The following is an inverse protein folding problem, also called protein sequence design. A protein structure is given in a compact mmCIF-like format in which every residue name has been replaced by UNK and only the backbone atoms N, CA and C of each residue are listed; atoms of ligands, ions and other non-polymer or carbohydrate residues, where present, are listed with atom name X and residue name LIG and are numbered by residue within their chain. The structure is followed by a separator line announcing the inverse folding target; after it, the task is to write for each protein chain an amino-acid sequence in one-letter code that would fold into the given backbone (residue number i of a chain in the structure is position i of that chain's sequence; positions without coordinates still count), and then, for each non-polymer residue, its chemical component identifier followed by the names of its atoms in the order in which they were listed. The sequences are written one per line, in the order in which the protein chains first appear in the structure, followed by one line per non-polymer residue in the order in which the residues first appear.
data_IF_655380269728
#
_entry.id   IF_655380269728
#
_cell.length_a   1.000
_cell.length_b   1.000
_cell.length_c   1.000
_cell.angle_alpha   90.00
_cell.angle_beta   90.00
_cell.angle_gamma   90.00
#
_symmetry.space_group_name_H-M   'P 1'
#
loop_
_entity.id
_entity.type
_entity.pdbx_description
1 polymer ?
#
# COMPACT_ATOMS: atom_id res chain seq x y z
N UNK A 1 2.68 6.65 -8.86
CA UNK A 1 3.49 6.42 -7.96
C UNK A 1 4.99 6.40 -8.04
N UNK A 2 5.70 7.52 -7.05
CA UNK A 2 6.97 6.70 -7.15
C UNK A 2 7.54 6.03 -5.95
N UNK A 3 8.40 4.80 -7.48
CA UNK A 3 8.54 3.63 -6.80
C UNK A 3 9.67 3.61 -5.70
N UNK A 4 10.59 4.51 -5.78
CA UNK A 4 11.76 4.31 -4.84
C UNK A 4 11.33 4.73 -3.22
N UNK A 5 9.96 5.28 -3.55
CA UNK A 5 9.46 5.60 -1.46
C UNK A 5 8.26 4.69 -1.44
N UNK A 6 7.90 3.71 -2.44
CA UNK A 6 6.80 2.96 -2.45
C UNK A 6 6.81 1.97 -0.84
N UNK A 7 5.88 1.59 -0.44
CA UNK A 7 5.37 1.12 0.63
C UNK A 7 3.87 0.60 0.99
N UNK A 8 3.72 -0.49 1.23
CA UNK A 8 2.62 -1.24 2.05
C UNK A 8 2.32 -0.51 3.43
N UNK A 9 1.35 0.74 3.60
CA UNK A 9 0.82 0.94 4.66
C UNK A 9 -0.31 0.38 4.89
N UNK A 10 -0.02 0.40 6.84
CA UNK A 10 -1.27 -0.47 7.53
C UNK A 10 -1.94 1.22 8.41
N UNK A 11 -3.17 1.50 8.15
CA UNK A 11 -3.66 2.57 8.41
C UNK A 11 -4.59 1.97 9.82
N UNK A 12 -4.28 1.84 11.27
CA UNK A 12 -4.96 1.71 12.52
C UNK A 12 -6.04 2.71 12.98
N UNK A 13 -7.10 3.01 12.69
CA UNK A 13 -8.27 3.45 13.66
C UNK A 13 -8.45 3.09 14.98
N UNK A 14 -8.90 3.77 15.91
CA UNK A 14 -8.98 4.01 17.30
C UNK A 14 -10.63 4.15 17.20
N UNK A 15 -11.17 3.30 16.45
CA UNK A 15 -12.59 3.48 15.80
C UNK A 15 -13.20 2.27 15.40
N UNK A 16 -14.83 2.06 15.51
CA UNK A 16 -15.50 0.66 15.28
C UNK A 16 -15.47 1.67 13.09
N UNK A 17 -15.89 0.22 12.54
CA UNK A 17 -16.50 0.98 11.56
C UNK A 17 -17.79 1.56 11.47
N UNK A 18 -18.69 1.51 11.62
CA UNK A 18 -19.76 2.38 12.11
C UNK A 18 -19.51 3.85 12.60
N UNK A 19 -18.71 4.22 13.44
CA UNK A 19 -17.95 5.41 13.89
C UNK A 19 -17.07 6.14 12.88
N UNK A 20 -16.54 5.07 11.81
CA UNK A 20 -15.31 5.81 11.50
C UNK A 20 -16.44 6.39 10.06
N UNK A 21 -17.31 5.52 9.77
CA UNK A 21 -17.93 5.48 8.25
C UNK A 21 -19.03 7.17 8.58
N UNK A 22 -19.35 6.60 9.84
CA UNK A 22 -20.07 8.45 10.14
C UNK A 22 -19.25 9.34 10.28
N UNK A 23 -17.98 9.49 10.59
CA UNK A 23 -17.05 11.03 10.12
C UNK A 23 -16.76 10.92 9.24
N UNK A 24 -16.54 10.21 8.44
CA UNK A 24 -16.24 10.27 7.02
C UNK A 24 -17.16 10.64 6.62
N UNK A 25 -18.30 10.41 6.34
CA UNK A 25 -19.64 10.85 5.79
C UNK A 25 -19.75 12.37 5.73
N UNK A 26 -19.70 12.58 7.65
CA UNK A 26 -20.01 14.23 7.71
C UNK A 26 -19.00 15.03 7.64
N UNK A 27 -17.65 14.45 7.99
CA UNK A 27 -16.26 15.75 7.67
C UNK A 27 -15.59 15.81 6.67
N UNK A 28 -15.89 14.80 5.99
CA UNK A 28 -15.01 14.90 4.16
C UNK A 28 -15.98 15.57 3.43
N UNK A 29 -14.86 16.52 2.90
CA UNK A 29 -15.46 17.37 1.25
C UNK A 29 -15.45 16.48 0.19
N UNK A 30 -16.34 17.05 -0.53
CA UNK A 30 -16.93 16.49 -1.71
C UNK A 30 -15.63 16.47 -2.68
N UNK A 31 -14.29 16.82 -2.73
CA UNK A 31 -13.47 16.67 -3.44
C UNK A 31 -12.28 15.78 -2.63
N UNK A 32 -12.67 16.19 -1.18
CA UNK A 32 -11.70 14.72 -0.46
C UNK A 32 -12.42 12.76 -0.73
N UNK A 33 -13.66 13.01 -1.11
CA UNK A 33 -14.43 12.15 -1.15
C UNK A 33 -13.89 11.04 -2.63
N UNK A 34 -13.95 12.05 -3.64
CA UNK A 34 -13.36 11.80 -4.55
C UNK A 34 -11.97 11.40 -5.00
N UNK A 35 -10.88 12.62 -4.02
CA UNK A 35 -9.49 11.86 -4.07
C UNK A 35 -9.89 10.41 -3.73
N UNK A 36 -10.51 10.13 -2.20
CA UNK A 36 -10.29 8.59 -1.30
C UNK A 36 -10.65 7.89 -2.75
N UNK A 37 -11.43 7.73 -3.24
CA UNK A 37 -12.36 7.10 -4.12
C UNK A 37 -11.23 6.80 -5.50
N UNK A 38 -10.80 7.78 -6.61
CA UNK A 38 -10.09 7.42 -7.08
C UNK A 38 -8.71 6.68 -6.44
N UNK A 39 -8.09 6.95 -5.50
CA UNK A 39 -6.99 6.48 -4.59
C UNK A 39 -7.75 5.07 -4.59
N UNK A 40 -8.71 4.99 -4.42
CA UNK A 40 -9.23 3.42 -3.70
C UNK A 40 -9.10 2.50 -5.41
N UNK A 41 -9.59 3.03 -6.28
CA UNK A 41 -9.57 2.08 -7.55
C UNK A 41 -7.78 2.08 -8.45
N UNK A 42 -7.23 3.26 -7.68
CA UNK A 42 -5.51 2.90 -8.96
C UNK A 42 -4.75 2.45 -7.91
N UNK A 43 -4.52 2.18 -6.67
CA UNK A 43 -3.74 1.39 -6.01
C UNK A 43 -4.50 0.67 -4.80
N UNK A 44 -4.19 -1.08 -4.95
CA UNK A 44 -3.61 -1.86 -4.42
C UNK A 44 -4.26 -1.65 -2.69
N UNK A 45 -5.51 -2.01 -2.47
CA UNK A 45 -5.80 -1.76 -1.12
C UNK A 45 -6.96 -2.72 -0.49
N UNK A 46 -7.15 -2.73 0.65
CA UNK A 46 -7.94 -3.57 1.93
C UNK A 46 -8.49 -3.00 2.89
N UNK A 47 -9.81 -3.28 3.23
CA UNK A 47 -10.23 -2.77 4.85
C UNK A 47 -10.47 -3.77 5.69
N UNK A 48 -9.56 -3.81 6.57
CA UNK A 48 -9.97 -5.64 7.24
C UNK A 48 -10.94 -5.14 8.89
N UNK A 49 -11.29 -5.26 9.34
CA UNK A 49 -12.00 -5.03 10.23
C UNK A 49 -11.89 -6.33 11.39
N UNK A 50 -11.02 -6.28 12.81
CA UNK A 50 -10.54 -7.19 13.70
C UNK A 50 -11.81 -7.35 14.40
N UNK A 51 -11.70 -8.77 15.19
CA UNK A 51 -12.59 -8.81 16.48
C UNK A 51 -12.96 -8.04 17.16
N UNK A 52 -12.86 -7.18 17.73
CA UNK A 52 -13.15 -5.69 18.41
C UNK A 52 -14.24 -4.15 17.36
N UNK A 53 -14.08 -5.49 16.11
CA UNK A 53 -15.15 -4.32 15.06
C UNK A 53 -14.09 -3.10 14.88
N UNK A 54 -12.35 -2.71 14.96
CA UNK A 54 -11.92 -2.12 14.90
C UNK A 54 -11.23 -2.08 13.20
N UNK A 55 -11.27 -0.83 12.78
CA UNK A 55 -10.58 -0.96 11.18
C UNK A 55 -9.66 -0.71 11.12
N UNK A 56 -9.01 -1.41 10.18
CA UNK A 56 -7.52 -1.17 9.92
C UNK A 56 -7.72 -1.50 8.38
N UNK A 57 -6.88 -0.30 7.42
CA UNK A 57 -6.72 0.27 6.27
C UNK A 57 -5.55 -0.21 5.52
N UNK A 58 -4.93 -0.89 4.54
CA UNK A 58 -3.80 -1.05 3.84
C UNK A 58 -4.45 -1.05 2.77
N UNK A 59 -3.30 -0.13 2.33
CA UNK A 59 -2.96 0.85 0.50
C UNK A 59 -1.33 0.40 0.27
N UNK A 60 -1.24 0.53 -0.90
CA UNK A 60 0.20 0.81 -1.44
C UNK A 60 0.31 2.15 -1.53
N UNK A 61 1.60 2.99 -1.11
CA UNK A 61 1.26 4.34 -1.14
C UNK A 61 2.79 4.41 -1.26
N UNK A 62 3.32 6.08 -1.80
CA UNK A 62 4.26 6.50 -1.83
C UNK A 62 4.56 7.67 -0.82
N UNK A 63 5.57 7.89 -0.44
CA UNK A 63 5.69 9.60 0.25
C UNK A 63 4.47 10.53 0.10
N UNK A 64 4.20 10.91 -1.33
CA UNK A 64 3.27 11.85 -1.58
C UNK A 64 1.64 11.95 -1.17
N UNK A 65 1.23 10.39 -1.56
CA UNK A 65 -0.18 10.01 -0.86
C UNK A 65 0.23 9.31 0.98
N UNK A 66 1.26 8.81 1.22
CA UNK A 66 1.03 8.80 2.79
C UNK A 66 0.96 10.19 3.20
N UNK A 67 1.66 11.31 3.21
CA UNK A 67 1.73 12.14 3.72
C UNK A 67 0.16 13.09 3.22
N UNK A 68 -0.29 12.73 2.11
CA UNK A 68 -1.70 13.39 1.50
C UNK A 68 -2.98 12.84 2.67
N UNK A 69 -2.93 11.17 3.05
CA UNK A 69 -3.75 10.46 3.87
C UNK A 69 -3.45 11.09 5.10
N UNK A 70 -2.36 10.99 5.52
CA UNK A 70 -2.08 11.21 7.06
C UNK A 70 -2.90 12.83 7.13
N UNK A 71 -2.45 13.62 6.82
CA UNK A 71 -2.83 14.97 6.57
C UNK A 71 -4.63 15.09 6.55
N UNK A 72 -5.42 14.59 5.67
CA UNK A 72 -6.47 14.44 5.25
C UNK A 72 -7.06 13.88 6.55
N UNK A 73 -6.68 12.71 7.13
CA UNK A 73 -7.26 11.92 8.57
C UNK A 73 -7.12 13.04 9.71
N UNK A 74 -6.22 13.54 9.84
CA UNK A 74 -5.60 14.54 10.82
C UNK A 74 -6.74 15.58 11.44
N UNK A 75 -6.74 16.15 9.74
CA UNK A 75 -7.75 17.32 9.36
C UNK A 75 -8.93 16.87 9.56
N UNK A 76 -9.31 15.61 9.73
CA UNK A 76 -10.80 15.48 10.19
C UNK A 76 -11.04 14.65 11.33
N UNK A 77 -9.98 15.20 12.14
CA UNK A 77 -10.06 15.11 13.88
C UNK A 77 -10.07 13.63 14.36
N UNK A 78 -9.67 12.37 13.41
CA UNK A 78 -9.11 10.82 13.71
C UNK A 78 -8.29 10.88 14.56
N UNK A 79 -7.88 9.73 15.21
CA UNK A 79 -7.04 9.44 15.93
C UNK A 79 -6.54 7.81 15.13
N UNK A 80 -5.39 8.14 14.69
CA UNK A 80 -4.92 6.89 13.96
C UNK A 80 -3.38 6.34 14.13
N UNK A 81 -2.82 5.32 13.43
CA UNK A 81 -1.73 5.07 14.00
C UNK A 81 -1.32 4.51 12.31
N UNK A 82 0.21 4.82 12.09
CA UNK A 82 0.22 4.15 10.57
C UNK A 82 1.68 3.04 10.96
N UNK A 83 1.50 2.17 9.95
CA UNK A 83 2.67 1.43 9.90
C UNK A 83 3.49 0.69 8.42
N UNK A 84 4.31 0.66 8.30
CA UNK A 84 4.82 0.58 6.91
C UNK A 84 5.46 -1.06 7.47
N UNK A 85 4.42 -2.09 6.72
CA UNK A 85 4.06 -3.43 6.43
C UNK A 85 4.83 -3.92 5.23
N UNK A 86 5.12 -3.46 4.49
CA UNK A 86 6.10 -3.50 3.49
C UNK A 86 7.61 -4.97 3.46
N UNK A 87 7.63 -4.91 4.47
CA UNK A 87 8.39 -6.42 4.87
C UNK A 87 7.06 -7.77 4.86
N UNK A 88 6.55 -7.70 4.85
CA UNK A 88 5.19 -8.64 5.55
C UNK A 88 4.70 -9.43 4.11
N UNK A 89 4.81 -7.65 2.87
CA UNK A 89 4.55 -8.51 1.53
C UNK A 89 5.55 -9.19 1.42
N UNK A 90 7.32 -8.81 1.25
CA UNK A 90 7.99 -9.31 0.50
C UNK A 90 7.98 -11.00 1.59
N UNK A 91 8.59 -10.87 2.80
CA UNK A 91 8.53 -12.27 3.56
C UNK A 91 7.87 -12.55 3.98
N UNK A 92 6.68 -12.46 4.61
CA UNK A 92 5.35 -12.74 4.99
C UNK A 92 4.09 -12.77 4.13
N UNK A 93 3.67 -12.93 2.83
CA UNK A 93 2.94 -13.11 2.14
C UNK A 93 1.43 -13.36 2.31
N UNK A 94 1.67 -14.41 3.02
CA UNK A 94 0.86 -15.67 3.84
C UNK A 94 -0.06 -14.68 4.57
N UNK A 95 0.59 -13.75 5.33
CA UNK A 95 -0.09 -12.99 6.40
C UNK A 95 -1.55 -12.16 5.63
N UNK A 96 -0.99 -11.82 4.65
CA UNK A 96 -2.05 -10.92 3.34
C UNK A 96 -3.02 -11.84 3.41
N UNK A 97 -4.24 -10.92 2.74
CA UNK A 97 -5.34 -11.81 1.96
C UNK A 97 -5.12 -11.77 0.59
N UNK A 98 -4.83 -13.02 -0.09
CA UNK A 98 -4.62 -13.71 -1.24
C UNK A 98 -5.02 -12.58 -2.61
N UNK A 99 -6.41 -11.90 -2.44
CA UNK A 99 -6.75 -11.47 -2.97
C UNK A 99 -5.85 -10.00 -2.99
N UNK A 100 -5.03 -9.20 -2.16
CA UNK A 100 -4.49 -8.38 -1.59
C UNK A 100 -2.68 -8.37 -2.30
N UNK A 101 -2.35 -9.33 -2.04
CA UNK A 101 -0.91 -10.18 -2.77
C UNK A 101 -1.33 -9.88 -3.73
N UNK A 102 -2.08 -10.51 -4.37
CA UNK A 102 -2.33 -10.71 -6.36
C UNK A 102 -2.43 -9.18 -6.44
N UNK A 103 -3.15 -8.59 -6.27
CA UNK A 103 -3.66 -7.02 -6.37
C UNK A 103 -2.05 -6.06 -6.25
N UNK A 104 -1.30 -6.38 -5.75
CA UNK A 104 -0.07 -5.82 -5.59
C UNK A 104 0.80 -6.60 -6.57
N UNK A 105 1.13 -7.81 -6.74
CA UNK A 105 1.85 -8.21 -7.82
C UNK A 105 1.47 -7.69 -8.98
N UNK A 106 0.32 -7.93 -9.19
CA UNK A 106 0.05 -7.22 -10.96
C UNK A 106 0.10 -5.51 -10.93
N UNK A 107 0.19 -4.45 -9.78
CA UNK A 107 0.76 -3.30 -9.34
C UNK A 107 2.70 -3.57 -9.61
N UNK A 108 2.88 -4.55 -9.21
CA UNK A 108 4.97 -4.24 -9.22
C UNK A 108 5.04 -4.85 -10.37
N UNK A 109 4.54 -5.79 -11.29
CA UNK A 109 4.36 -6.15 -12.51
C UNK A 109 4.54 -5.33 -13.70
N UNK A 110 3.48 -4.36 -13.94
CA UNK A 110 2.88 -3.50 -14.19
C UNK A 110 3.50 -1.93 -14.21
N UNK A 111 3.98 -1.38 -13.14
CA UNK A 111 4.24 -0.31 -12.66
C UNK A 111 6.07 0.00 -12.64
N UNK A 112 6.58 -1.35 -12.56
CA UNK A 112 7.92 -1.42 -12.26
C UNK A 112 8.89 -1.60 -13.43
N UNK A 113 9.82 -1.05 -13.67
CA UNK A 113 10.15 -1.23 -15.04
C UNK A 113 11.99 -1.70 -15.22
N UNK A 114 12.31 -2.99 -15.35
CA UNK A 114 13.52 -3.90 -15.22
C UNK A 114 15.00 -3.24 -15.32
N UNK A 115 14.58 -2.30 -16.67
CA UNK A 115 15.83 -1.37 -16.53
C UNK A 115 16.68 -0.16 -15.73
N UNK A 116 15.16 0.27 -14.31
CA UNK A 116 15.08 1.28 -13.46
C UNK A 116 15.19 0.31 -12.55
N UNK A 117 15.25 -0.61 -12.05
CA UNK A 117 15.77 -1.68 -11.17
C UNK A 117 16.96 -1.95 -11.28
N UNK A 118 17.62 -2.08 -12.82
CA UNK A 118 19.13 -2.24 -12.61
C UNK A 118 19.93 -1.06 -12.18
N UNK A 119 19.43 0.20 -13.15
CA UNK A 119 20.21 1.12 -12.45
C UNK A 119 19.89 1.59 -10.91
N UNK A 120 19.27 1.00 -10.29
CA UNK A 120 19.09 1.27 -8.88
C UNK A 120 20.01 0.22 -7.98
N UNK A 121 20.14 -0.48 -8.83
CA UNK A 121 21.26 -1.30 -8.05
C UNK A 121 22.48 -1.39 -8.37
N UNK A 122 23.13 -0.56 -9.76
CA UNK A 122 23.91 0.36 -9.61
C UNK A 122 24.54 1.11 -8.88
N UNK A 123 23.36 1.75 -8.75
CA UNK A 123 23.42 3.28 -7.84
C UNK A 123 23.26 3.11 -6.38
N UNK A 124 22.87 2.28 -5.78
CA UNK A 124 22.87 1.88 -4.48
C UNK A 124 23.14 0.48 -3.66
N UNK A 125 23.76 -0.17 -4.39
CA UNK A 125 22.92 -1.66 -4.63
C UNK A 125 21.84 -2.65 -4.22
N UNK A 126 22.04 -3.77 -4.32
CA UNK A 126 20.72 -4.71 -4.27
C UNK A 126 20.14 -4.68 -3.24
N UNK A 127 21.16 -4.57 -1.72
CA UNK A 127 20.90 -5.02 -0.13
C UNK A 127 20.04 -3.38 0.06
N UNK A 128 19.85 -2.13 -1.15
CA UNK A 128 18.95 -1.10 -0.70
C UNK A 128 18.25 -0.94 -1.08
N UNK A 129 17.56 -2.01 -2.28
CA UNK A 129 16.47 -2.08 -2.81
C UNK A 129 15.45 -1.70 -1.78
N UNK A 130 13.90 -1.58 -2.14
CA UNK A 130 12.42 -1.34 -1.54
C UNK A 130 12.32 -3.00 -1.68
N UNK A 131 11.26 -3.40 -0.94
CA UNK A 131 10.41 -4.67 -1.13
C UNK A 131 9.87 -4.79 -2.16
N UNK A 132 9.32 -3.76 -3.07
CA UNK A 132 8.53 -4.02 -3.90
C UNK A 132 9.72 -4.06 -5.13
N UNK A 133 10.81 -3.41 -5.68
CA UNK A 133 11.38 -3.54 -6.34
C UNK A 133 12.48 -5.38 -5.85
N UNK A 134 12.75 -5.68 -4.87
CA UNK A 134 13.04 -6.94 -4.98
C UNK A 134 12.18 -7.83 -5.46
N UNK A 135 10.88 -7.78 -5.21
CA UNK A 135 10.04 -8.68 -5.24
C UNK A 135 9.78 -8.48 -6.94
N UNK A 136 9.65 -7.53 -7.74
CA UNK A 136 9.51 -7.51 -8.87
C UNK A 136 10.88 -8.05 -9.53
N UNK A 137 12.02 -8.33 -9.17
CA UNK A 137 12.91 -9.22 -9.71
C UNK A 137 12.56 -10.67 -9.55
N UNK A 138 11.98 -11.02 -8.12
CA UNK A 138 11.37 -12.53 -7.84
C UNK A 138 10.49 -12.96 -8.79
N UNK A 139 9.62 -11.80 -9.11
CA UNK A 139 8.30 -12.52 -9.79
C UNK A 139 8.84 -12.18 -11.82
N UNK A 140 9.94 -11.80 -12.18
CA UNK A 140 10.53 -11.82 -13.09
C UNK A 140 10.98 -13.03 -13.42
N UNK A 141 11.66 -13.86 -12.69
CA UNK A 141 12.59 -14.89 -12.16
C UNK A 141 11.07 -15.97 -12.46
N UNK A 142 10.16 -16.01 -11.54
CA UNK A 142 9.12 -16.69 -11.78
C UNK A 142 8.60 -17.01 -13.12
N UNK A 143 8.29 -15.74 -14.00
CA UNK A 143 7.79 -15.93 -15.35
C UNK A 143 8.99 -16.46 -16.07
N UNK A 144 9.85 -17.01 -16.22
CA UNK A 144 10.67 -17.50 -16.71
C UNK A 144 10.48 -19.03 -17.30
N UNK A 145 10.46 -19.10 -18.25
CA UNK A 145 9.91 -20.64 -18.98
C UNK A 145 11.08 -21.92 -18.29
N UNK A 146 12.21 -21.22 -18.25
CA UNK A 146 13.03 -22.11 -17.87
C UNK A 146 13.11 -22.73 -16.13
N UNK A 147 12.60 -21.88 -15.39
CA UNK A 147 12.16 -22.05 -13.98
C UNK A 147 10.70 -22.52 -13.76
N UNK A 148 10.05 -22.74 -14.82
CA UNK A 148 8.67 -22.98 -14.40
C UNK A 148 8.60 -24.35 -14.38
#
# INVERSE_FOLDING_TARGET
MDIKSLKLLKIQYELTIDELDKILFQRMSDDEKKWTQQLSQDVPNESVIDEYEVVHDILLADDYVKVRVETMLTGLGLVFKTYDISDIYLNHPNLLSDKLVQDIDNYVKNSIILDDVLDRINEIGFENLNSFERKFLTLQDGNNPENS
#
